data_IF_154127143329
#
_entry.id   IF_154127143329
#
_cell.length_a   1.000
_cell.length_b   1.000
_cell.length_c   1.000
_cell.angle_alpha   90.00
_cell.angle_beta   90.00
_cell.angle_gamma   90.00
#
_symmetry.space_group_name_H-M   'P 1'
#
loop_
_entity.id
_entity.type
_entity.pdbx_description
1 polymer ?
#
# COMPACT_ATOMS: atom_id res chain seq x y z
N UNK A 1 5.45 23.30 3.09
CA UNK A 1 4.23 23.45 2.33
C UNK A 1 4.56 22.93 1.03
N UNK A 2 5.27 23.12 -0.08
CA UNK A 2 5.70 22.42 -1.27
C UNK A 2 5.53 20.43 -1.59
N UNK A 3 5.98 19.81 -0.75
CA UNK A 3 6.20 18.66 -0.74
C UNK A 3 4.71 17.57 -0.42
N UNK A 4 3.75 19.07 -0.05
CA UNK A 4 2.41 18.05 0.19
C UNK A 4 2.02 19.00 -0.75
N UNK A 5 1.58 19.56 -1.57
CA UNK A 5 1.18 19.86 -3.14
C UNK A 5 1.36 19.04 -3.30
N UNK A 6 3.15 18.40 -3.71
CA UNK A 6 3.51 16.78 -5.00
C UNK A 6 2.66 15.81 -4.51
N UNK A 7 2.53 15.68 -2.98
CA UNK A 7 2.53 14.63 -2.33
C UNK A 7 0.33 14.26 -2.91
N UNK A 8 0.02 15.51 -3.21
CA UNK A 8 -1.41 15.22 -3.52
C UNK A 8 -1.76 15.47 -4.55
N UNK A 9 -0.72 15.73 -5.35
CA UNK A 9 -0.50 15.57 -7.38
C UNK A 9 -0.17 14.41 -7.86
N UNK A 10 0.59 13.78 -6.49
CA UNK A 10 1.04 12.25 -6.83
C UNK A 10 -0.34 10.73 -6.51
N UNK A 11 -1.22 11.56 -5.87
CA UNK A 11 -2.33 10.99 -5.37
C UNK A 11 -3.13 10.97 -6.22
N UNK A 12 -3.53 12.56 -6.96
CA UNK A 12 -4.89 12.16 -7.08
C UNK A 12 -4.33 11.64 -8.99
N UNK A 13 -3.18 11.58 -9.53
CA UNK A 13 -2.77 10.58 -10.32
C UNK A 13 -3.33 8.78 -10.40
N UNK A 14 -3.75 9.30 -9.55
CA UNK A 14 -4.54 7.45 -9.02
C UNK A 14 -6.02 7.23 -9.06
N UNK A 15 -6.40 8.88 -9.79
CA UNK A 15 -7.89 8.98 -10.35
C UNK A 15 -8.28 9.05 -11.12
N UNK A 16 -7.26 9.08 -12.46
CA UNK A 16 -6.75 9.33 -13.92
C UNK A 16 -6.63 7.58 -14.59
N UNK A 17 -6.74 7.02 -15.43
CA UNK A 17 -7.18 6.16 -16.32
C UNK A 17 -5.24 6.30 -16.11
N UNK A 18 -4.34 5.30 -15.93
CA UNK A 18 -2.77 5.34 -16.63
C UNK A 18 -2.18 6.22 -15.83
N UNK A 19 -2.44 7.01 -14.67
CA UNK A 19 -1.87 8.04 -13.90
C UNK A 19 -1.53 9.53 -14.89
N UNK A 20 -2.05 9.27 -16.21
CA UNK A 20 -2.52 10.96 -16.82
C UNK A 20 -3.54 10.48 -17.73
N UNK A 21 -3.91 9.81 -18.02
CA UNK A 21 -5.32 9.84 -19.04
C UNK A 21 -6.83 10.27 -18.51
N UNK A 22 -8.10 9.86 -18.96
CA UNK A 22 -8.81 11.20 -18.72
C UNK A 22 -9.19 10.41 -17.09
N UNK A 23 -10.18 10.89 -16.13
CA UNK A 23 -10.70 10.60 -15.24
C UNK A 23 -11.45 9.20 -15.21
N UNK A 24 -11.70 8.55 -14.39
CA UNK A 24 -12.10 7.46 -14.06
C UNK A 24 -13.88 7.76 -13.86
N UNK A 25 -14.47 6.63 -14.37
CA UNK A 25 -15.75 6.56 -13.94
C UNK A 25 -16.38 7.50 -12.62
N UNK A 26 -17.23 7.42 -12.67
CA UNK A 26 -17.95 8.35 -11.34
C UNK A 26 -17.91 7.70 -9.73
N UNK A 27 -18.60 6.23 -10.67
CA UNK A 27 -18.47 5.19 -9.35
C UNK A 27 -17.31 4.57 -8.97
N UNK A 28 -15.99 4.55 -10.00
CA UNK A 28 -14.73 4.05 -9.07
C UNK A 28 -14.29 5.19 -8.39
N UNK A 29 -14.39 6.24 -8.66
CA UNK A 29 -13.81 7.43 -7.70
C UNK A 29 -14.44 7.76 -6.88
N UNK A 30 -15.76 7.35 -6.56
CA UNK A 30 -16.50 7.54 -5.40
C UNK A 30 -16.21 6.13 -4.43
N UNK A 31 -16.10 5.48 -4.92
CA UNK A 31 -15.44 4.17 -3.94
C UNK A 31 -13.70 4.21 -3.90
N UNK A 32 -13.26 4.54 -4.40
CA UNK A 32 -11.75 5.21 -3.97
C UNK A 32 -11.67 5.95 -2.99
N UNK A 33 -12.71 7.08 -2.98
CA UNK A 33 -12.82 8.24 -1.94
C UNK A 33 -13.33 7.68 -0.42
N UNK A 34 -14.46 6.79 -0.70
CA UNK A 34 -14.93 6.32 0.41
C UNK A 34 -13.84 5.20 1.47
N UNK A 35 -12.83 4.19 0.60
CA UNK A 35 -11.97 3.43 0.90
C UNK A 35 -10.53 4.37 1.37
N UNK A 36 -10.99 5.69 1.06
CA UNK A 36 -9.26 6.68 1.61
C UNK A 36 -9.84 7.17 2.48
N UNK A 37 -11.06 7.67 2.74
CA UNK A 37 -11.65 8.32 3.97
C UNK A 37 -12.00 7.61 5.16
N UNK A 38 -12.12 6.05 4.75
CA UNK A 38 -12.17 4.77 5.89
C UNK A 38 -10.90 4.47 6.40
N UNK A 39 -9.40 4.49 5.63
CA UNK A 39 -8.46 4.83 5.70
C UNK A 39 -7.65 5.52 6.86
N UNK A 40 -8.27 6.92 5.92
CA UNK A 40 -7.55 7.94 7.54
C UNK A 40 -8.55 7.86 8.67
N UNK A 41 -10.05 7.54 8.88
CA UNK A 41 -10.78 6.81 9.91
C UNK A 41 -10.34 5.84 10.61
N UNK A 42 -10.04 4.89 10.42
CA UNK A 42 -8.94 3.97 10.71
C UNK A 42 -7.79 3.94 11.35
N UNK A 43 -7.03 4.67 10.33
CA UNK A 43 -5.90 5.32 11.41
C UNK A 43 -5.76 6.10 12.70
N UNK A 44 -6.81 7.16 12.40
CA UNK A 44 -6.95 7.93 13.43
C UNK A 44 -7.43 7.40 14.76
N UNK A 45 -8.51 6.26 14.44
CA UNK A 45 -9.41 5.46 15.52
C UNK A 45 -8.15 4.88 16.22
N UNK A 46 -7.56 4.11 15.41
CA UNK A 46 -6.59 3.10 15.94
C UNK A 46 -5.17 3.65 16.71
N UNK A 47 -5.05 4.94 16.42
CA UNK A 47 -3.89 5.41 17.48
C UNK A 47 -4.42 5.75 18.55
N UNK A 48 -5.99 5.63 18.80
CA UNK A 48 -6.68 5.99 20.31
C UNK A 48 -7.27 4.89 20.85
N UNK A 49 -6.61 3.75 20.32
CA UNK A 49 -6.96 2.33 21.52
C UNK A 49 -5.38 2.05 21.89
N UNK A 50 -5.29 2.64 23.20
CA UNK A 50 -4.29 2.30 23.67
C UNK A 50 -3.33 0.83 24.53
N UNK A 51 -4.47 -0.24 24.27
CA UNK A 51 -3.31 -1.65 24.77
C UNK A 51 -3.48 -2.22 22.87
N UNK A 52 -3.69 -1.79 21.91
CA UNK A 52 -3.55 -2.33 20.75
C UNK A 52 -2.78 -1.77 20.02
N UNK A 53 -2.31 -0.49 19.70
CA UNK A 53 -1.56 0.04 19.13
C UNK A 53 -0.31 0.01 19.33
N UNK A 54 0.00 -0.35 20.54
CA UNK A 54 1.75 -1.03 20.91
C UNK A 54 2.11 -2.34 19.85
N UNK A 55 1.33 -3.06 20.16
CA UNK A 55 1.56 -4.40 18.67
C UNK A 55 1.87 -4.33 17.46
N UNK A 56 0.98 -3.05 16.92
CA UNK A 56 0.65 -2.86 15.55
C UNK A 56 0.87 -1.29 15.02
N UNK A 57 1.63 -0.91 14.34
CA UNK A 57 1.93 0.04 13.89
C UNK A 57 0.24 0.60 13.15
N UNK A 58 -0.37 2.02 13.16
CA UNK A 58 -1.49 2.64 13.01
C UNK A 58 -1.41 2.32 11.80
N UNK A 59 -0.20 2.63 10.76
CA UNK A 59 -0.62 2.77 9.15
C UNK A 59 -0.91 1.10 9.16
N UNK A 60 -0.04 0.16 9.30
CA UNK A 60 -0.39 -1.26 9.08
C UNK A 60 -1.57 -1.94 9.60
N UNK A 61 -2.08 -1.33 10.98
CA UNK A 61 -3.62 -1.32 11.24
C UNK A 61 -4.61 -1.46 9.84
N UNK A 62 -4.59 0.29 9.57
CA UNK A 62 -5.64 0.98 8.73
C UNK A 62 -5.50 0.07 7.05
N UNK A 63 -4.14 -0.47 6.76
CA UNK A 63 -4.36 -1.07 5.82
C UNK A 63 -4.94 -2.26 5.96
N UNK A 64 -4.91 -2.89 6.70
CA UNK A 64 -5.35 -4.37 6.95
C UNK A 64 -7.11 -4.16 7.15
N UNK A 65 -7.25 -3.16 7.68
CA UNK A 65 -8.73 -2.62 7.57
C UNK A 65 -9.65 -2.36 6.86
N UNK A 66 -9.06 -1.08 6.00
CA UNK A 66 -9.09 -0.56 4.74
C UNK A 66 -9.22 -2.15 3.83
N UNK A 67 -8.04 -2.88 3.47
CA UNK A 67 -8.50 -4.20 2.82
C UNK A 67 -9.99 -5.08 2.89
N UNK A 68 -9.56 -4.86 4.08
CA UNK A 68 -10.77 -5.81 4.91
C UNK A 68 -12.20 -5.04 4.23
N UNK A 69 -12.39 -4.48 4.62
CA UNK A 69 -13.43 -3.10 4.49
C UNK A 69 -13.83 -2.94 2.59
N UNK A 70 -12.80 -2.84 2.02
CA UNK A 70 -12.91 -2.91 0.48
C UNK A 70 -13.46 -4.47 0.22
N UNK A 71 -12.74 -5.46 0.41
CA UNK A 71 -13.43 -7.03 0.05
C UNK A 71 -15.02 -6.63 0.49
N UNK A 72 -15.64 -6.30 1.56
CA UNK A 72 -16.88 -6.31 1.71
C UNK A 72 -17.50 -5.34 1.56
N UNK A 73 -17.19 -4.13 1.07
CA UNK A 73 -17.69 -3.48 -0.10
C UNK A 73 -17.96 -3.88 -1.58
N UNK A 74 -16.86 -4.52 -1.86
CA UNK A 74 -16.96 -5.24 -3.03
C UNK A 74 -18.34 -6.50 -3.46
N UNK A 75 -18.40 -6.88 -2.14
CA UNK A 75 -19.34 -8.06 -2.12
C UNK A 75 -21.18 -7.37 -2.08
N UNK A 76 -20.92 -5.99 -1.76
CA UNK A 76 -21.98 -5.26 -2.02
C UNK A 76 -22.22 -4.43 -3.05
N UNK A 77 -21.18 -4.45 -4.09
CA UNK A 77 -21.59 -4.34 -5.91
C UNK A 77 -20.50 -2.72 -5.93
N UNK A 78 -19.91 -2.49 -5.01
CA UNK A 78 -18.83 -1.35 -5.39
C UNK A 78 -17.74 -2.07 -5.89
N UNK A 79 -17.55 -0.80 -6.96
CA UNK A 79 -16.55 -1.08 -7.83
C UNK A 79 -15.17 -0.98 -6.73
N UNK A 80 -14.08 -1.97 -6.63
CA UNK A 80 -12.58 -1.89 -6.23
C UNK A 80 -11.50 -1.80 -7.37
N UNK A 81 -10.92 -0.84 -7.61
CA UNK A 81 -9.59 -0.66 -7.51
C UNK A 81 -8.48 -1.69 -7.11
N UNK A 82 -7.61 -2.28 -7.39
CA UNK A 82 -6.40 -2.89 -6.46
C UNK A 82 -5.25 -2.17 -6.81
N UNK A 83 -4.11 -2.14 -6.18
CA UNK A 83 -2.95 -2.03 -6.39
C UNK A 83 -2.63 -2.10 -7.75
N UNK A 84 -2.97 -3.30 -8.40
CA UNK A 84 -2.74 -4.01 -9.76
C UNK A 84 -3.29 -3.24 -10.82
N UNK A 85 -4.12 -2.75 -10.60
CA UNK A 85 -5.42 -2.13 -11.64
C UNK A 85 -4.32 -0.15 -11.68
N UNK A 86 -3.84 0.19 -10.51
CA UNK A 86 -2.91 1.30 -10.59
C UNK A 86 -1.35 1.28 -10.87
N UNK A 87 -1.05 0.50 -10.54
CA UNK A 87 0.34 0.30 -11.20
C UNK A 87 0.89 -0.72 -12.41
N UNK A 88 -0.30 -1.19 -12.36
CA UNK A 88 -0.11 -2.26 -13.77
C UNK A 88 0.45 -3.47 -13.29
N UNK A 89 -0.27 -4.81 -13.88
CA UNK A 89 0.44 -5.98 -13.69
C UNK A 89 1.68 -6.37 -13.68
N UNK A 90 2.58 -5.56 -14.38
CA UNK A 90 3.89 -5.88 -14.51
C UNK A 90 4.49 -5.04 -13.51
N UNK A 91 4.43 -4.28 -12.97
CA UNK A 91 5.00 -3.61 -11.49
C UNK A 91 5.11 -4.66 -10.38
N UNK A 92 4.01 -5.26 -10.61
CA UNK A 92 4.03 -6.58 -9.18
C UNK A 92 4.61 -8.00 -10.13
N UNK A 93 4.57 -8.35 -11.55
CA UNK A 93 5.24 -9.31 -11.96
C UNK A 93 6.98 -10.03 -11.44
N UNK A 94 7.33 -8.29 -11.13
CA UNK A 94 8.96 -9.02 -11.03
C UNK A 94 9.51 -8.43 -9.52
N UNK A 95 8.59 -8.34 -8.26
CA UNK A 95 8.91 -7.80 -7.09
C UNK A 95 9.45 -9.17 -6.28
N UNK A 96 8.93 -10.41 -6.79
CA UNK A 96 9.66 -12.03 -6.10
C UNK A 96 10.63 -11.70 -6.84
N UNK A 97 11.20 -11.76 -7.93
CA UNK A 97 12.04 -12.37 -9.28
C UNK A 97 13.32 -11.24 -9.05
N UNK A 98 13.33 -10.08 -9.10
CA UNK A 98 14.13 -8.83 -8.74
C UNK A 98 14.51 -8.89 -7.48
N UNK A 99 13.77 -9.71 -6.06
CA UNK A 99 14.28 -9.84 -4.98
C UNK A 99 15.79 -10.03 -4.87
N UNK A 100 17.29 -9.93 -4.82
CA UNK A 100 18.16 -10.73 -4.71
C UNK A 100 18.11 -11.94 -3.96
N UNK A 101 18.64 -13.02 -3.75
CA UNK A 101 18.64 -14.37 -3.16
C UNK A 101 18.88 -13.66 -1.88
N UNK A 102 18.89 -14.54 -0.77
CA UNK A 102 18.89 -13.69 0.85
C UNK A 102 20.42 -14.47 0.81
N UNK A 103 21.82 -13.91 0.83
CA UNK A 103 23.02 -14.21 0.82
C UNK A 103 23.65 -13.84 1.81
N UNK A 104 22.96 -14.14 2.89
CA UNK A 104 23.18 -14.35 4.75
C UNK A 104 23.25 -15.37 5.71
N UNK A 105 24.22 -15.98 5.78
CA UNK A 105 25.49 -15.55 6.03
C UNK A 105 25.87 -15.63 4.18
N UNK A 106 27.10 -15.24 4.04
CA UNK A 106 27.38 -15.72 2.37
C UNK A 106 27.81 -16.55 2.46
N UNK A 107 27.89 -17.42 1.78
CA UNK A 107 28.17 -18.64 1.20
C UNK A 107 29.26 -19.29 0.81
N UNK A 108 30.44 -17.78 0.70
CA UNK A 108 31.69 -17.39 0.17
C UNK A 108 32.32 -17.10 1.55
N UNK A 109 31.69 -16.82 3.09
CA UNK A 109 32.78 -16.51 3.81
C UNK A 109 32.98 -17.80 4.79
N UNK A 110 34.21 -17.98 5.40
CA UNK A 110 34.48 -18.97 6.06
C UNK A 110 34.18 -18.02 7.61
N UNK A 111 33.38 -17.93 7.92
CA UNK A 111 32.96 -17.09 9.13
C UNK A 111 33.77 -17.69 10.68
N UNK A 112 33.98 -19.09 10.47
CA UNK A 112 34.90 -19.46 11.86
C UNK A 112 36.44 -19.44 11.38
N UNK A 113 36.85 -18.34 9.87
CA UNK A 113 38.28 -18.16 10.17
C UNK A 113 38.32 -16.52 11.08
N UNK A 114 39.26 -16.73 12.15
CA UNK A 114 39.17 -15.33 12.17
C UNK A 114 40.13 -13.85 11.78
N UNK A 115 39.95 -14.32 10.18
CA UNK A 115 40.94 -13.65 9.25
C UNK A 115 39.65 -12.76 8.21
N UNK A 116 38.95 -12.59 8.71
CA UNK A 116 37.44 -12.02 8.19
C UNK A 116 37.70 -10.56 8.75
N UNK A 117 38.16 -9.20 8.74
CA UNK A 117 38.75 -8.41 9.11
C UNK A 117 39.34 -8.25 10.01
#
# INVERSE_FOLDING_TARGET
NGLAIVMIEAQMRQYHVGGSGPWLPKEDIVGMTITALFAMAAAVVWSRIPRVSSWLPAPLASVILTTIFAIVCESAGMSRRTLKDVAGTETFVGGRTTLPSWDFPPAGVNWHDGHMW
#
